data_IF_806828514878
#
_entry.id   IF_806828514878
#
_cell.length_a   1.000
_cell.length_b   1.000
_cell.length_c   1.000
_cell.angle_alpha   90.00
_cell.angle_beta   90.00
_cell.angle_gamma   90.00
#
_symmetry.space_group_name_H-M   'P 1'
#
loop_
_entity.id
_entity.type
_entity.pdbx_description
1 polymer ?
2 non-polymer ?
3 non-polymer ?
4 water ?
#
# COMPACT_ATOMS: atom_id res chain seq x y z
N UNK A 9 2.26 27.10 -17.89
CA UNK A 9 0.91 26.50 -18.11
C UNK A 9 -0.02 26.65 -16.91
N UNK A 10 -1.28 26.19 -17.07
CA UNK A 10 -2.25 26.31 -15.98
C UNK A 10 -2.02 25.28 -14.86
N UNK A 11 -2.48 25.61 -13.65
CA UNK A 11 -2.46 24.67 -12.54
C UNK A 11 -3.57 23.64 -12.71
N UNK A 12 -3.20 22.36 -12.62
CA UNK A 12 -4.15 21.28 -12.88
C UNK A 12 -4.44 20.43 -11.64
N UNK A 13 -4.23 21.02 -10.46
CA UNK A 13 -4.44 20.30 -9.20
C UNK A 13 -5.85 19.76 -9.13
N UNK A 14 -6.83 20.60 -9.44
CA UNK A 14 -8.23 20.20 -9.40
C UNK A 14 -8.54 19.03 -10.35
N UNK A 15 -7.99 19.07 -11.57
CA UNK A 15 -8.18 17.99 -12.54
C UNK A 15 -7.58 16.67 -12.03
N UNK A 16 -6.39 16.75 -11.44
CA UNK A 16 -5.75 15.59 -10.84
C UNK A 16 -6.57 15.02 -9.69
N UNK A 17 -6.99 15.89 -8.76
CA UNK A 17 -7.77 15.46 -7.60
C UNK A 17 -9.11 14.81 -7.95
N UNK A 18 -9.71 15.26 -9.06
CA UNK A 18 -10.99 14.69 -9.54
C UNK A 18 -10.82 13.32 -10.21
N UNK A 19 -9.60 13.02 -10.64
CA UNK A 19 -9.31 11.76 -11.36
C UNK A 19 -7.91 11.27 -10.99
N UNK A 20 -7.68 10.97 -9.70
CA UNK A 20 -6.27 10.82 -9.26
C UNK A 20 -5.54 9.64 -9.87
N UNK A 21 -6.26 8.59 -10.25
CA UNK A 21 -5.63 7.39 -10.80
C UNK A 21 -5.43 7.47 -12.29
N UNK A 22 -6.31 8.21 -12.97
CA UNK A 22 -6.34 8.15 -14.43
C UNK A 22 -5.94 9.44 -15.14
N UNK A 23 -5.83 10.54 -14.40
CA UNK A 23 -5.52 11.84 -15.01
C UNK A 23 -4.27 11.78 -15.90
N UNK A 24 -3.19 11.20 -15.38
CA UNK A 24 -1.94 11.13 -16.10
C UNK A 24 -2.01 10.26 -17.38
N UNK A 25 -2.52 9.04 -17.27
CA UNK A 25 -2.60 8.18 -18.45
C UNK A 25 -3.57 8.70 -19.51
N UNK A 26 -4.65 9.37 -19.08
CA UNK A 26 -5.58 10.01 -20.00
C UNK A 26 -4.93 11.15 -20.77
N UNK A 27 -4.12 11.95 -20.08
CA UNK A 27 -3.38 13.02 -20.75
C UNK A 27 -2.28 12.51 -21.68
N UNK A 28 -1.58 11.46 -21.25
CA UNK A 28 -0.59 10.78 -22.06
C UNK A 28 -1.17 10.22 -23.37
N UNK A 29 -2.33 9.59 -23.27
CA UNK A 29 -3.02 9.00 -24.43
C UNK A 29 -3.35 10.09 -25.44
N UNK A 30 -3.81 11.23 -24.92
CA UNK A 30 -4.16 12.39 -25.74
C UNK A 30 -2.97 12.97 -26.49
N UNK A 31 -1.82 12.98 -25.84
CA UNK A 31 -0.61 13.58 -26.38
C UNK A 31 0.28 12.58 -27.13
N UNK A 32 -0.11 11.31 -27.12
CA UNK A 32 0.68 10.24 -27.71
C UNK A 32 2.10 10.12 -27.16
N UNK A 33 2.24 10.29 -25.84
CA UNK A 33 3.55 10.30 -25.21
C UNK A 33 3.48 9.67 -23.82
N UNK A 34 4.62 9.23 -23.29
CA UNK A 34 4.66 8.65 -21.95
C UNK A 34 5.05 9.64 -20.86
N UNK A 35 5.13 10.92 -21.22
CA UNK A 35 5.47 11.97 -20.27
C UNK A 35 4.91 13.31 -20.74
N UNK A 36 4.55 14.15 -19.78
CA UNK A 36 4.10 15.50 -20.05
C UNK A 36 4.38 16.44 -18.87
N UNK A 37 4.59 17.70 -19.19
CA UNK A 37 4.84 18.72 -18.18
C UNK A 37 3.51 19.30 -17.73
N UNK A 38 3.33 19.44 -16.42
CA UNK A 38 2.12 20.04 -15.87
C UNK A 38 2.45 20.89 -14.64
N UNK A 39 1.43 21.19 -13.84
CA UNK A 39 1.59 22.04 -12.65
C UNK A 39 0.57 21.67 -11.59
N UNK A 40 1.05 21.35 -10.40
CA UNK A 40 0.20 21.05 -9.24
C UNK A 40 0.66 21.84 -8.03
N UNK A 41 -0.31 22.30 -7.23
CA UNK A 41 -0.01 23.18 -6.09
C UNK A 41 0.97 24.26 -6.55
N UNK A 42 0.75 24.78 -7.77
CA UNK A 42 1.58 25.83 -8.37
C UNK A 42 3.03 25.44 -8.73
N UNK A 43 3.44 24.19 -8.50
CA UNK A 43 4.78 23.67 -8.83
C UNK A 43 4.79 22.96 -10.19
N UNK A 44 5.71 23.34 -11.07
CA UNK A 44 5.91 22.63 -12.35
C UNK A 44 6.24 21.17 -12.06
N UNK A 45 5.55 20.26 -12.75
CA UNK A 45 5.68 18.82 -12.48
C UNK A 45 5.76 18.04 -13.80
N UNK A 46 6.79 17.23 -13.95
CA UNK A 46 6.82 16.28 -15.07
C UNK A 46 6.07 15.02 -14.64
N UNK A 47 5.09 14.60 -15.43
CA UNK A 47 4.34 13.38 -15.17
C UNK A 47 4.81 12.26 -16.11
N UNK A 48 5.16 11.13 -15.51
CA UNK A 48 5.76 10.00 -16.23
C UNK A 48 4.91 8.74 -16.09
N UNK A 49 4.96 7.87 -17.10
CA UNK A 49 4.19 6.65 -17.09
C UNK A 49 4.91 5.59 -17.93
N UNK A 50 4.83 4.32 -17.51
CA UNK A 50 5.39 3.21 -18.30
C UNK A 50 6.74 2.72 -17.78
N UNK A 51 7.22 1.61 -18.36
CA UNK A 51 8.38 0.89 -17.86
C UNK A 51 9.66 1.69 -17.99
N UNK A 52 9.84 2.35 -19.13
CA UNK A 52 11.07 3.13 -19.33
C UNK A 52 11.13 4.33 -18.39
N UNK A 53 10.01 5.00 -18.20
CA UNK A 53 9.96 6.14 -17.27
C UNK A 53 10.19 5.69 -15.83
N UNK A 54 9.65 4.52 -15.46
CA UNK A 54 9.88 3.96 -14.13
C UNK A 54 11.37 3.71 -13.89
N UNK A 55 12.08 3.21 -14.91
CA UNK A 55 13.50 2.92 -14.78
C UNK A 55 14.31 4.19 -14.54
N UNK A 56 13.98 5.28 -15.22
CA UNK A 56 14.70 6.52 -14.90
C UNK A 56 14.30 7.12 -13.55
N UNK A 57 13.03 6.98 -13.18
CA UNK A 57 12.52 7.50 -11.90
C UNK A 57 13.25 6.86 -10.73
N UNK A 58 13.59 5.58 -10.89
CA UNK A 58 14.32 4.82 -9.87
C UNK A 58 15.84 4.95 -9.93
N UNK A 59 16.36 5.79 -10.83
CA UNK A 59 17.79 6.05 -10.87
C UNK A 59 18.10 7.10 -9.79
N UNK A 60 18.70 6.64 -8.69
CA UNK A 60 18.94 7.55 -7.54
C UNK A 60 20.11 8.52 -7.78
N UNK A 61 20.80 8.40 -8.91
CA UNK A 61 21.77 9.44 -9.28
C UNK A 61 21.04 10.63 -9.91
N UNK A 62 19.76 10.47 -10.24
CA UNK A 62 18.97 11.53 -10.87
C UNK A 62 17.73 11.97 -10.09
N UNK A 63 17.33 11.16 -9.11
CA UNK A 63 16.15 11.49 -8.29
C UNK A 63 16.39 11.32 -6.81
N UNK A 64 15.80 12.24 -6.04
CA UNK A 64 15.85 12.25 -4.58
C UNK A 64 14.44 12.39 -4.04
N UNK A 65 14.24 11.89 -2.83
CA UNK A 65 12.94 12.00 -2.20
C UNK A 65 12.85 13.08 -1.13
N UNK A 66 13.99 13.49 -0.57
CA UNK A 66 13.96 14.44 0.57
C UNK A 66 13.13 15.69 0.19
N UNK A 67 12.12 16.00 1.01
CA UNK A 67 11.27 17.19 0.78
C UNK A 67 10.28 17.14 -0.37
N UNK A 68 10.18 16.01 -1.07
CA UNK A 68 9.33 15.92 -2.25
C UNK A 68 7.83 15.80 -1.96
N UNK A 69 7.45 15.02 -0.95
CA UNK A 69 6.01 14.81 -0.68
C UNK A 69 5.37 15.99 0.07
N UNK A 70 4.25 16.51 -0.46
CA UNK A 70 3.54 17.60 0.24
C UNK A 70 3.39 17.32 1.73
N UNK A 71 3.71 18.31 2.54
CA UNK A 71 3.67 18.22 4.01
C UNK A 71 2.34 17.75 4.71
N UNK A 72 1.20 17.89 4.03
CA UNK A 72 -0.06 17.31 4.53
C UNK A 72 0.00 15.76 4.62
N UNK A 73 0.90 15.15 3.84
CA UNK A 73 1.20 13.69 3.92
C UNK A 73 2.04 13.30 5.16
N UNK A 74 2.93 14.18 5.62
CA UNK A 74 3.63 13.99 6.89
C UNK A 74 2.64 13.97 8.06
N UNK A 75 1.72 14.91 8.06
CA UNK A 75 0.73 14.98 9.14
C UNK A 75 -0.26 13.82 9.10
N UNK A 76 -0.16 12.93 8.11
CA UNK A 76 -1.16 11.88 8.04
C UNK A 76 -0.58 10.54 7.60
N UNK A 77 -0.39 10.38 6.30
CA UNK A 77 -0.06 9.07 5.72
C UNK A 77 1.28 8.48 6.17
N UNK A 78 2.35 9.27 6.10
CA UNK A 78 3.71 8.73 6.28
C UNK A 78 4.27 8.97 7.68
N UNK A 79 3.85 10.08 8.32
CA UNK A 79 4.51 10.59 9.52
C UNK A 79 5.77 11.36 9.15
N UNK A 80 6.48 11.86 10.16
CA UNK A 80 7.65 12.70 9.95
C UNK A 80 8.94 11.95 10.28
N UNK A 81 9.89 11.97 9.35
CA UNK A 81 11.23 11.41 9.65
C UNK A 81 11.41 9.97 9.25
N UNK A 82 10.41 9.40 8.57
CA UNK A 82 10.48 7.98 8.19
C UNK A 82 11.26 7.75 6.90
N UNK A 83 11.39 6.46 6.56
CA UNK A 83 12.28 6.03 5.47
C UNK A 83 11.88 6.64 4.11
N UNK A 84 10.57 6.92 3.91
CA UNK A 84 10.09 7.46 2.59
C UNK A 84 10.78 8.74 2.21
N UNK A 85 11.19 9.51 3.22
CA UNK A 85 11.82 10.82 2.99
C UNK A 85 13.33 10.83 2.96
N UNK A 86 13.95 9.65 2.98
CA UNK A 86 15.42 9.55 3.04
C UNK A 86 16.04 9.27 1.67
N UNK A 87 17.28 9.69 1.50
CA UNK A 87 18.07 9.39 0.29
C UNK A 87 19.44 8.80 0.63
N UNK A 88 20.08 8.22 -0.38
CA UNK A 88 21.48 7.86 -0.28
C UNK A 88 21.78 6.77 0.73
N UNK A 89 22.99 6.81 1.28
CA UNK A 89 23.39 5.81 2.27
C UNK A 89 22.49 5.82 3.53
N UNK A 90 22.01 7.01 3.92
CA UNK A 90 21.09 7.12 5.08
C UNK A 90 19.83 6.29 4.79
N UNK A 91 19.29 6.47 3.57
CA UNK A 91 18.11 5.68 3.18
C UNK A 91 18.40 4.20 3.17
N UNK A 92 19.52 3.80 2.56
CA UNK A 92 19.74 2.36 2.36
C UNK A 92 19.93 1.68 3.70
N UNK A 93 20.56 2.38 4.64
CA UNK A 93 20.76 1.82 5.99
C UNK A 93 19.43 1.63 6.73
N UNK A 94 18.55 2.62 6.61
CA UNK A 94 17.21 2.54 7.20
C UNK A 94 16.37 1.46 6.49
N UNK A 95 16.49 1.38 5.17
CA UNK A 95 15.70 0.40 4.38
C UNK A 95 16.03 -1.06 4.78
N UNK A 96 17.31 -1.32 5.05
CA UNK A 96 17.75 -2.64 5.48
C UNK A 96 17.03 -3.12 6.73
N UNK A 97 16.76 -2.19 7.63
CA UNK A 97 15.99 -2.49 8.83
C UNK A 97 14.63 -3.10 8.49
N UNK A 98 13.92 -2.51 7.51
CA UNK A 98 12.63 -3.08 7.11
C UNK A 98 12.80 -4.41 6.37
N UNK A 99 13.79 -4.49 5.50
CA UNK A 99 13.96 -5.71 4.68
C UNK A 99 14.27 -6.93 5.53
N UNK A 100 15.05 -6.72 6.59
CA UNK A 100 15.38 -7.79 7.54
C UNK A 100 14.17 -8.45 8.19
N UNK A 101 13.03 -7.74 8.25
CA UNK A 101 11.81 -8.29 8.84
C UNK A 101 11.15 -9.35 7.96
N UNK A 102 11.47 -9.33 6.66
CA UNK A 102 10.66 -10.03 5.65
C UNK A 102 11.16 -11.43 5.27
N UNK A 103 11.62 -12.21 6.23
CA UNK A 103 12.04 -13.58 5.91
C UNK A 103 10.81 -14.46 5.55
N UNK A 104 11.01 -15.50 4.72
CA UNK A 104 9.86 -16.38 4.36
C UNK A 104 9.14 -16.87 5.62
N UNK A 105 9.91 -17.22 6.63
CA UNK A 105 9.35 -17.72 7.89
C UNK A 105 8.53 -16.65 8.61
N UNK A 106 9.06 -15.43 8.70
CA UNK A 106 8.32 -14.36 9.38
C UNK A 106 7.07 -13.95 8.59
N UNK A 107 7.17 -13.96 7.27
CA UNK A 107 6.01 -13.62 6.44
C UNK A 107 4.91 -14.69 6.62
N UNK A 108 5.31 -15.96 6.60
CA UNK A 108 4.38 -17.05 6.88
C UNK A 108 3.71 -16.89 8.25
N UNK A 109 4.50 -16.54 9.29
CA UNK A 109 3.93 -16.34 10.62
C UNK A 109 2.82 -15.29 10.62
N UNK A 110 3.07 -14.16 9.93
CA UNK A 110 2.03 -13.12 9.87
C UNK A 110 0.77 -13.60 9.13
N UNK A 111 0.97 -14.29 8.00
CA UNK A 111 -0.16 -14.89 7.26
C UNK A 111 -0.99 -15.83 8.16
N UNK A 112 -0.32 -16.65 8.95
CA UNK A 112 -1.02 -17.57 9.85
C UNK A 112 -1.82 -16.82 10.93
N UNK A 113 -1.22 -15.78 11.49
CA UNK A 113 -1.91 -14.96 12.49
C UNK A 113 -3.11 -14.29 11.87
N UNK A 114 -2.99 -13.85 10.62
CA UNK A 114 -4.12 -13.19 9.97
C UNK A 114 -5.28 -14.18 9.71
N UNK A 115 -4.94 -15.38 9.21
CA UNK A 115 -5.99 -16.40 9.05
C UNK A 115 -6.74 -16.66 10.36
N UNK A 116 -6.00 -16.79 11.45
CA UNK A 116 -6.57 -17.02 12.77
C UNK A 116 -7.50 -15.87 13.18
N UNK A 117 -7.05 -14.63 12.99
CA UNK A 117 -7.89 -13.46 13.32
C UNK A 117 -9.14 -13.35 12.43
N UNK A 118 -8.99 -13.66 11.14
CA UNK A 118 -10.12 -13.71 10.24
C UNK A 118 -11.14 -14.76 10.76
N UNK A 119 -10.68 -15.98 11.03
CA UNK A 119 -11.58 -17.06 11.53
C UNK A 119 -12.25 -16.66 12.86
N UNK A 120 -11.49 -15.99 13.74
CA UNK A 120 -12.06 -15.46 15.00
C UNK A 120 -13.16 -14.41 14.83
N UNK A 121 -13.09 -13.61 13.77
CA UNK A 121 -14.02 -12.52 13.50
C UNK A 121 -15.33 -12.98 12.84
N UNK A 122 -15.28 -14.13 12.16
CA UNK A 122 -16.45 -14.61 11.43
C UNK A 122 -17.74 -14.72 12.29
N UNK A 123 -17.66 -15.32 13.50
CA UNK A 123 -18.93 -15.44 14.26
C UNK A 123 -19.62 -14.10 14.47
N UNK A 124 -18.85 -13.03 14.70
CA UNK A 124 -19.37 -11.68 14.81
C UNK A 124 -20.06 -11.23 13.53
N UNK A 125 -19.48 -11.58 12.38
CA UNK A 125 -20.06 -11.26 11.09
C UNK A 125 -21.39 -11.99 10.87
N UNK A 126 -21.44 -13.27 11.23
CA UNK A 126 -22.67 -14.09 11.13
C UNK A 126 -23.79 -13.46 11.96
N UNK A 127 -23.45 -13.03 13.18
CA UNK A 127 -24.42 -12.42 14.09
C UNK A 127 -24.96 -11.08 13.61
N UNK A 128 -24.16 -10.33 12.86
CA UNK A 128 -24.62 -9.07 12.26
C UNK A 128 -25.60 -9.29 11.11
N UNK A 129 -25.54 -10.46 10.48
CA UNK A 129 -26.43 -10.80 9.36
C UNK A 129 -26.03 -10.17 8.03
N UNK A 130 -25.57 -8.92 8.08
CA UNK A 130 -25.07 -8.22 6.90
C UNK A 130 -23.84 -7.40 7.31
N UNK A 131 -22.79 -7.42 6.49
CA UNK A 131 -21.57 -6.65 6.80
C UNK A 131 -21.08 -5.87 5.60
N UNK A 132 -20.35 -4.78 5.88
CA UNK A 132 -19.59 -4.10 4.83
C UNK A 132 -18.21 -4.71 4.94
N UNK A 133 -17.83 -5.55 3.96
CA UNK A 133 -16.64 -6.38 4.06
C UNK A 133 -15.41 -5.52 4.35
N UNK A 134 -15.27 -4.42 3.61
CA UNK A 134 -14.09 -3.56 3.78
C UNK A 134 -14.00 -3.10 5.23
N UNK A 135 -15.13 -2.71 5.81
CA UNK A 135 -15.15 -2.14 7.16
C UNK A 135 -14.72 -3.17 8.21
N UNK A 136 -15.01 -4.44 7.92
CA UNK A 136 -14.70 -5.52 8.87
C UNK A 136 -13.27 -6.04 8.85
N UNK A 137 -12.46 -5.60 7.89
CA UNK A 137 -11.11 -6.16 7.72
C UNK A 137 -10.01 -5.49 8.55
N UNK A 138 -10.20 -4.21 8.86
CA UNK A 138 -9.16 -3.43 9.51
C UNK A 138 -8.76 -4.01 10.87
N UNK A 139 -9.76 -4.43 11.66
CA UNK A 139 -9.50 -4.95 13.01
C UNK A 139 -8.77 -6.31 13.03
N UNK A 140 -9.24 -7.32 12.26
CA UNK A 140 -8.42 -8.55 12.25
C UNK A 140 -6.98 -8.32 11.75
N UNK A 141 -6.80 -7.44 10.75
CA UNK A 141 -5.45 -7.12 10.29
C UNK A 141 -4.64 -6.44 11.39
N UNK A 142 -5.26 -5.49 12.09
CA UNK A 142 -4.60 -4.80 13.22
C UNK A 142 -4.16 -5.80 14.29
N UNK A 143 -5.07 -6.70 14.66
CA UNK A 143 -4.78 -7.69 15.68
C UNK A 143 -3.62 -8.60 15.25
N UNK A 144 -3.64 -9.05 13.99
CA UNK A 144 -2.57 -9.93 13.50
C UNK A 144 -1.21 -9.21 13.46
N UNK A 145 -1.19 -8.03 12.86
CA UNK A 145 0.09 -7.33 12.69
C UNK A 145 0.67 -6.87 14.04
N UNK A 146 -0.18 -6.41 14.97
CA UNK A 146 0.37 -6.03 16.30
C UNK A 146 1.03 -7.22 17.00
N UNK A 147 0.34 -8.36 17.02
CA UNK A 147 0.90 -9.57 17.60
C UNK A 147 2.23 -9.97 16.92
N UNK A 148 2.23 -10.01 15.59
CA UNK A 148 3.43 -10.28 14.82
C UNK A 148 4.59 -9.31 15.15
N UNK A 149 4.27 -8.02 15.25
CA UNK A 149 5.30 -6.99 15.41
C UNK A 149 5.77 -6.84 16.87
N UNK A 150 5.19 -7.59 17.79
CA UNK A 150 5.52 -7.48 19.22
C UNK A 150 4.90 -6.26 19.88
N UNK A 151 3.79 -5.80 19.34
CA UNK A 151 3.07 -4.65 19.89
C UNK A 151 1.92 -5.15 20.78
N UNK A 152 1.99 -4.92 22.11
CA UNK A 152 0.85 -5.36 22.93
C UNK A 152 -0.42 -4.63 22.53
N UNK A 153 -1.53 -5.34 22.48
CA UNK A 153 -2.79 -4.76 22.05
C UNK A 153 -3.90 -5.40 22.84
N UNK A 154 -4.35 -4.74 23.92
CA UNK A 154 -5.47 -5.33 24.67
C UNK A 154 -6.71 -5.53 23.81
N UNK A 155 -7.43 -6.61 24.09
CA UNK A 155 -8.67 -6.95 23.38
C UNK A 155 -9.59 -5.74 23.20
N UNK A 156 -9.79 -4.97 24.27
CA UNK A 156 -10.78 -3.90 24.28
C UNK A 156 -10.30 -2.60 23.61
N UNK A 157 -9.05 -2.59 23.14
CA UNK A 157 -8.48 -1.43 22.42
C UNK A 157 -8.25 -1.69 20.93
N UNK A 158 -8.33 -2.96 20.52
CA UNK A 158 -8.04 -3.34 19.14
C UNK A 158 -8.91 -2.60 18.10
N UNK A 159 -10.22 -2.55 18.38
CA UNK A 159 -11.18 -1.79 17.58
C UNK A 159 -10.77 -0.33 17.36
N UNK A 160 -10.45 0.36 18.45
CA UNK A 160 -10.05 1.77 18.38
C UNK A 160 -8.74 1.96 17.61
N UNK A 161 -7.75 1.12 17.89
CA UNK A 161 -6.47 1.22 17.18
C UNK A 161 -6.64 0.92 15.71
N UNK A 162 -7.52 -0.05 15.37
CA UNK A 162 -7.79 -0.36 13.97
C UNK A 162 -8.38 0.86 13.24
N UNK A 163 -9.32 1.56 13.89
CA UNK A 163 -9.91 2.78 13.30
C UNK A 163 -8.88 3.92 13.10
N UNK A 164 -7.96 4.04 14.04
CA UNK A 164 -6.91 5.07 13.95
C UNK A 164 -5.96 4.72 12.82
N UNK A 165 -5.56 3.47 12.73
CA UNK A 165 -4.65 3.08 11.64
C UNK A 165 -5.33 3.25 10.28
N UNK A 166 -6.59 2.84 10.19
CA UNK A 166 -7.37 3.02 8.96
C UNK A 166 -7.41 4.50 8.54
N UNK A 167 -7.63 5.38 9.52
CA UNK A 167 -7.75 6.81 9.26
C UNK A 167 -6.48 7.42 8.65
N UNK A 168 -5.32 6.82 8.91
CA UNK A 168 -4.06 7.35 8.36
C UNK A 168 -4.02 7.29 6.83
N UNK A 169 -4.63 6.25 6.27
CA UNK A 169 -4.60 6.03 4.81
C UNK A 169 -5.95 6.20 4.13
N UNK A 170 -7.05 6.10 4.88
CA UNK A 170 -8.36 5.95 4.24
C UNK A 170 -9.09 7.27 4.26
N UNK A 171 -8.85 8.01 5.34
CA UNK A 171 -9.26 9.41 5.51
C UNK A 171 -8.22 10.47 5.07
N UNK A 172 -6.94 10.09 4.87
CA UNK A 172 -5.87 11.04 4.52
C UNK A 172 -6.14 11.87 3.25
N UNK A 173 -6.51 11.17 2.16
CA UNK A 173 -6.83 11.82 0.89
C UNK A 173 -8.29 12.22 0.71
N UNK A 174 -8.97 12.51 1.82
CA UNK A 174 -10.36 12.95 1.76
C UNK A 174 -10.42 14.47 1.89
N UNK A 175 -11.04 15.12 0.92
CA UNK A 175 -11.19 16.58 0.92
C UNK A 175 -12.39 16.99 1.76
N UNK A 176 -12.32 16.72 3.06
CA UNK A 176 -13.42 16.93 3.99
C UNK A 176 -12.89 16.88 5.43
N UNK A 177 -13.77 17.09 6.45
CA UNK A 177 -13.37 16.91 7.86
C UNK A 177 -12.71 15.56 8.19
N UNK A 178 -12.89 14.55 7.34
CA UNK A 178 -12.23 13.25 7.53
C UNK A 178 -10.70 13.41 7.57
N UNK A 179 -10.18 14.41 6.86
CA UNK A 179 -8.75 14.72 6.87
C UNK A 179 -8.29 15.18 8.26
N UNK A 180 -9.14 15.94 8.95
CA UNK A 180 -8.84 16.38 10.32
C UNK A 180 -8.78 15.19 11.28
N UNK A 181 -9.67 14.22 11.06
CA UNK A 181 -9.63 12.96 11.82
C UNK A 181 -8.32 12.21 11.53
N UNK A 182 -7.90 12.23 10.27
CA UNK A 182 -6.62 11.57 9.88
C UNK A 182 -5.45 12.22 10.64
N UNK A 183 -5.47 13.55 10.76
CA UNK A 183 -4.41 14.25 11.49
C UNK A 183 -4.40 13.92 12.98
N UNK A 184 -5.57 13.83 13.59
CA UNK A 184 -5.64 13.47 15.01
C UNK A 184 -5.22 11.99 15.19
N UNK A 185 -5.68 11.12 14.30
CA UNK A 185 -5.29 9.72 14.32
C UNK A 185 -3.78 9.59 14.25
N UNK A 186 -3.15 10.42 13.40
CA UNK A 186 -1.68 10.36 13.28
C UNK A 186 -1.01 10.76 14.60
N UNK A 187 -1.46 11.86 15.20
CA UNK A 187 -0.91 12.28 16.49
C UNK A 187 -1.03 11.15 17.52
N UNK A 188 -2.20 10.50 17.53
CA UNK A 188 -2.48 9.43 18.52
C UNK A 188 -1.66 8.17 18.28
N UNK A 189 -1.57 7.75 17.02
CA UNK A 189 -0.84 6.52 16.68
C UNK A 189 0.65 6.73 16.93
N UNK A 190 1.17 7.93 16.63
CA UNK A 190 2.61 8.18 16.90
C UNK A 190 2.89 8.12 18.39
N UNK A 191 2.00 8.72 19.19
CA UNK A 191 2.24 8.76 20.63
C UNK A 191 2.19 7.34 21.20
N UNK A 192 1.24 6.53 20.72
CA UNK A 192 1.10 5.14 21.13
C UNK A 192 2.34 4.30 20.74
N UNK A 193 2.73 4.37 19.46
CA UNK A 193 3.92 3.66 18.99
C UNK A 193 5.16 4.14 19.78
N UNK A 194 5.21 5.43 20.10
CA UNK A 194 6.35 5.95 20.83
C UNK A 194 6.40 5.34 22.25
N UNK A 195 5.26 5.24 22.91
CA UNK A 195 5.22 4.58 24.23
C UNK A 195 5.68 3.12 24.12
N UNK A 196 5.33 2.47 23.01
CA UNK A 196 5.78 1.09 22.78
C UNK A 196 7.32 1.05 22.65
N UNK A 197 7.89 1.90 21.79
CA UNK A 197 9.35 1.96 21.64
C UNK A 197 10.03 2.26 22.99
N UNK A 198 9.48 3.22 23.73
CA UNK A 198 10.08 3.57 25.03
C UNK A 198 10.07 2.40 26.01
N UNK A 199 8.97 1.66 26.04
CA UNK A 199 8.83 0.55 26.97
C UNK A 199 9.74 -0.60 26.60
N UNK A 200 9.97 -0.79 25.31
CA UNK A 200 10.89 -1.84 24.85
C UNK A 200 12.31 -1.47 25.29
N UNK A 201 12.66 -0.21 25.07
CA UNK A 201 13.98 0.27 25.48
C UNK A 201 14.20 0.26 27.00
N UNK A 202 13.16 0.56 27.77
CA UNK A 202 13.23 0.51 29.24
C UNK A 202 13.13 -0.92 29.81
N UNK A 203 12.75 -1.87 28.97
CA UNK A 203 12.61 -3.26 29.39
C UNK A 203 11.28 -3.61 30.05
N UNK A 204 10.33 -2.68 30.01
CA UNK A 204 8.99 -2.95 30.56
C UNK A 204 8.10 -3.66 29.54
N UNK A 205 8.54 -3.69 28.27
CA UNK A 205 7.80 -4.41 27.22
C UNK A 205 8.68 -5.49 26.61
N UNK A 206 8.27 -6.74 26.73
CA UNK A 206 9.10 -7.86 26.32
C UNK A 206 8.93 -8.39 24.89
N UNK A 207 8.88 -7.50 23.90
CA UNK A 207 8.81 -7.93 22.49
C UNK A 207 10.02 -8.79 22.11
N UNK A 208 9.78 -9.86 21.36
CA UNK A 208 10.85 -10.79 21.00
C UNK A 208 11.86 -10.26 19.99
N UNK A 209 13.09 -10.77 20.08
CA UNK A 209 14.15 -10.43 19.13
C UNK A 209 13.85 -10.57 17.62
N UNK A 210 12.88 -11.38 17.23
CA UNK A 210 12.48 -11.45 15.80
C UNK A 210 11.41 -10.47 15.32
N UNK A 211 10.91 -9.63 16.21
CA UNK A 211 9.70 -8.86 15.91
C UNK A 211 10.03 -7.45 15.40
N UNK A 212 9.13 -6.89 14.59
CA UNK A 212 9.34 -5.55 14.04
C UNK A 212 9.59 -4.50 15.13
N UNK A 213 8.80 -4.52 16.19
CA UNK A 213 8.95 -3.45 17.19
C UNK A 213 10.32 -3.53 17.88
N UNK A 214 10.78 -4.75 18.15
CA UNK A 214 12.12 -4.96 18.69
C UNK A 214 13.17 -4.44 17.73
N UNK A 215 13.08 -4.84 16.46
CA UNK A 215 14.07 -4.43 15.46
C UNK A 215 14.18 -2.90 15.33
N UNK A 216 13.03 -2.25 15.34
CA UNK A 216 12.97 -0.80 15.17
C UNK A 216 13.44 -0.10 16.44
N UNK A 217 13.00 -0.60 17.61
CA UNK A 217 13.43 0.00 18.89
C UNK A 217 14.94 -0.06 19.09
N UNK A 218 15.56 -1.12 18.56
CA UNK A 218 16.99 -1.34 18.81
C UNK A 218 17.87 -1.05 17.60
N UNK A 219 17.27 -0.58 16.51
CA UNK A 219 18.02 -0.22 15.32
C UNK A 219 19.06 0.86 15.65
N UNK A 220 20.26 0.70 15.12
CA UNK A 220 21.31 1.72 15.25
C UNK A 220 21.53 2.29 13.87
N UNK A 221 21.59 3.62 13.80
CA UNK A 221 21.78 4.31 12.52
C UNK A 221 23.26 4.27 12.11
N UNK A 222 23.63 5.06 11.10
CA UNK A 222 25.01 4.98 10.61
C UNK A 222 26.05 5.51 11.56
N UNK A 223 25.62 6.12 12.68
CA UNK A 223 26.56 6.64 13.68
C UNK A 223 26.51 5.83 14.97
N UNK A 224 25.89 4.65 14.89
CA UNK A 224 25.69 3.77 16.04
C UNK A 224 24.74 4.38 17.08
N UNK A 225 23.81 5.25 16.64
CA UNK A 225 22.84 5.84 17.57
C UNK A 225 21.47 5.22 17.34
N UNK A 226 20.75 4.97 18.43
CA UNK A 226 19.34 4.59 18.33
C UNK A 226 18.56 5.70 17.60
N UNK A 227 17.52 5.34 16.88
CA UNK A 227 16.57 6.29 16.31
C UNK A 227 15.98 7.12 17.44
N UNK A 228 15.77 8.40 17.21
CA UNK A 228 15.03 9.13 18.23
C UNK A 228 13.65 8.47 18.40
N UNK A 229 13.07 8.55 19.61
CA UNK A 229 11.83 7.79 19.83
C UNK A 229 10.73 8.13 18.86
N UNK A 230 10.61 9.40 18.46
CA UNK A 230 9.54 9.75 17.50
C UNK A 230 9.79 9.09 16.16
N UNK A 231 11.05 9.09 15.71
CA UNK A 231 11.34 8.45 14.42
C UNK A 231 11.09 6.93 14.47
N UNK A 232 11.52 6.28 15.57
CA UNK A 232 11.26 4.85 15.75
C UNK A 232 9.75 4.60 15.71
N UNK A 233 8.98 5.48 16.37
CA UNK A 233 7.52 5.36 16.36
C UNK A 233 6.95 5.40 14.95
N UNK A 234 7.41 6.38 14.17
CA UNK A 234 6.95 6.55 12.79
C UNK A 234 7.28 5.32 11.94
N UNK A 235 8.48 4.76 12.16
CA UNK A 235 8.87 3.59 11.39
C UNK A 235 8.05 2.37 11.78
N UNK A 236 7.73 2.24 13.07
CA UNK A 236 6.85 1.15 13.50
C UNK A 236 5.45 1.33 12.86
N UNK A 237 4.94 2.56 12.83
CA UNK A 237 3.66 2.78 12.16
C UNK A 237 3.76 2.52 10.65
N UNK A 238 4.96 2.71 10.09
CA UNK A 238 5.21 2.30 8.69
C UNK A 238 5.13 0.79 8.46
N UNK A 239 5.08 -0.01 9.52
CA UNK A 239 4.77 -1.44 9.39
C UNK A 239 3.27 -1.70 9.64
N UNK A 240 2.75 -1.14 10.75
CA UNK A 240 1.37 -1.40 11.17
C UNK A 240 0.35 -0.88 10.17
N UNK A 241 0.52 0.38 9.79
CA UNK A 241 -0.47 1.05 8.94
C UNK A 241 -0.66 0.40 7.54
N UNK A 242 0.43 0.16 6.80
CA UNK A 242 0.15 -0.39 5.47
C UNK A 242 -0.31 -1.84 5.54
N UNK A 243 0.02 -2.57 6.61
CA UNK A 243 -0.55 -3.93 6.77
C UNK A 243 -2.08 -3.88 6.90
N UNK A 244 -2.56 -2.92 7.67
CA UNK A 244 -4.02 -2.70 7.77
C UNK A 244 -4.60 -2.25 6.42
N UNK A 245 -3.85 -1.50 5.64
CA UNK A 245 -4.30 -1.08 4.29
C UNK A 245 -4.52 -2.25 3.33
N UNK A 246 -4.00 -3.42 3.67
CA UNK A 246 -4.28 -4.64 2.85
C UNK A 246 -5.79 -4.91 2.78
N UNK A 247 -6.56 -4.38 3.73
CA UNK A 247 -8.02 -4.38 3.62
C UNK A 247 -8.55 -4.01 2.23
N UNK A 248 -7.89 -3.03 1.61
CA UNK A 248 -8.27 -2.58 0.26
C UNK A 248 -8.08 -3.71 -0.76
N UNK A 249 -6.89 -4.31 -0.78
CA UNK A 249 -6.65 -5.43 -1.71
C UNK A 249 -7.56 -6.61 -1.43
N UNK A 250 -7.84 -6.91 -0.15
CA UNK A 250 -8.71 -8.05 0.19
C UNK A 250 -10.14 -7.78 -0.35
N UNK A 251 -10.59 -6.54 -0.25
CA UNK A 251 -11.87 -6.14 -0.81
C UNK A 251 -11.90 -6.32 -2.34
N UNK A 252 -10.80 -5.95 -3.00
CA UNK A 252 -10.70 -6.14 -4.45
C UNK A 252 -10.65 -7.61 -4.83
N UNK A 253 -10.07 -8.46 -3.97
CA UNK A 253 -10.09 -9.92 -4.20
C UNK A 253 -11.54 -10.39 -4.25
N UNK A 254 -12.34 -9.95 -3.27
CA UNK A 254 -13.76 -10.27 -3.26
C UNK A 254 -14.49 -9.73 -4.49
N UNK A 255 -14.17 -8.50 -4.87
CA UNK A 255 -14.75 -7.85 -6.05
C UNK A 255 -14.47 -8.63 -7.35
N UNK A 256 -13.22 -9.09 -7.51
CA UNK A 256 -12.85 -9.86 -8.70
C UNK A 256 -13.60 -11.18 -8.73
N UNK A 257 -13.67 -11.84 -7.57
CA UNK A 257 -14.37 -13.13 -7.48
C UNK A 257 -15.84 -13.01 -7.84
N UNK A 258 -16.40 -11.84 -7.57
CA UNK A 258 -17.82 -11.57 -7.77
C UNK A 258 -18.15 -11.15 -9.20
N UNK A 259 -17.24 -10.44 -9.83
CA UNK A 259 -17.53 -9.76 -11.10
C UNK A 259 -16.87 -10.40 -12.31
N UNK A 260 -15.92 -11.32 -12.10
CA UNK A 260 -15.20 -11.93 -13.22
C UNK A 260 -15.48 -13.43 -13.30
N UNK A 261 -16.26 -13.82 -14.32
CA UNK A 261 -16.69 -15.20 -14.46
C UNK A 261 -15.50 -16.12 -14.67
N UNK A 262 -15.55 -17.27 -14.03
CA UNK A 262 -14.52 -18.30 -14.20
C UNK A 262 -13.41 -18.25 -13.18
N UNK A 263 -13.27 -17.11 -12.48
CA UNK A 263 -12.16 -16.96 -11.52
C UNK A 263 -12.32 -17.92 -10.35
N UNK A 264 -13.52 -17.94 -9.75
CA UNK A 264 -13.77 -18.78 -8.60
C UNK A 264 -13.41 -20.23 -8.90
N UNK A 265 -13.88 -20.74 -10.04
CA UNK A 265 -13.66 -22.13 -10.39
C UNK A 265 -12.17 -22.44 -10.53
N UNK A 266 -11.45 -21.57 -11.25
CA UNK A 266 -10.00 -21.74 -11.46
C UNK A 266 -9.25 -21.74 -10.13
N UNK A 267 -9.62 -20.82 -9.24
CA UNK A 267 -9.01 -20.75 -7.91
C UNK A 267 -9.27 -22.02 -7.11
N UNK A 268 -10.49 -22.53 -7.20
CA UNK A 268 -10.86 -23.79 -6.56
C UNK A 268 -10.01 -24.93 -7.13
N UNK A 269 -10.00 -25.04 -8.46
CA UNK A 269 -9.49 -26.26 -9.11
C UNK A 269 -8.02 -26.27 -9.55
N UNK A 270 -7.42 -25.10 -9.78
CA UNK A 270 -5.99 -25.04 -10.21
C UNK A 270 -5.08 -24.45 -9.11
N UNK A 271 -4.24 -25.29 -8.48
CA UNK A 271 -3.44 -24.81 -7.32
C UNK A 271 -2.46 -23.65 -7.59
N UNK A 272 -1.76 -23.67 -8.73
CA UNK A 272 -0.85 -22.55 -9.10
C UNK A 272 -1.60 -21.24 -9.47
N UNK A 273 -2.93 -21.32 -9.56
CA UNK A 273 -3.71 -20.17 -9.99
C UNK A 273 -3.70 -19.02 -9.00
N UNK A 274 -3.69 -19.32 -7.70
CA UNK A 274 -3.81 -18.27 -6.68
C UNK A 274 -2.69 -17.22 -6.83
N UNK A 275 -1.46 -17.66 -7.11
CA UNK A 275 -0.33 -16.74 -7.27
C UNK A 275 -0.58 -15.79 -8.45
N UNK A 276 -1.09 -16.32 -9.55
CA UNK A 276 -1.36 -15.49 -10.73
C UNK A 276 -2.46 -14.51 -10.41
N UNK A 277 -3.49 -15.02 -9.73
CA UNK A 277 -4.67 -14.24 -9.40
C UNK A 277 -4.31 -13.02 -8.52
N UNK A 278 -3.54 -13.22 -7.46
CA UNK A 278 -3.27 -12.07 -6.57
C UNK A 278 -2.40 -11.03 -7.27
N UNK A 279 -1.48 -11.50 -8.13
CA UNK A 279 -0.69 -10.56 -8.91
C UNK A 279 -1.58 -9.72 -9.82
N UNK A 280 -2.55 -10.37 -10.49
CA UNK A 280 -3.44 -9.63 -11.39
C UNK A 280 -4.35 -8.65 -10.63
N UNK A 281 -4.76 -9.00 -9.41
CA UNK A 281 -5.49 -8.03 -8.57
C UNK A 281 -4.62 -6.79 -8.34
N UNK A 282 -3.34 -6.97 -8.00
CA UNK A 282 -2.44 -5.80 -7.82
C UNK A 282 -2.23 -5.01 -9.13
N UNK A 283 -2.10 -5.72 -10.25
CA UNK A 283 -1.93 -5.00 -11.52
C UNK A 283 -3.19 -4.22 -11.90
N UNK A 284 -4.35 -4.86 -11.74
CA UNK A 284 -5.58 -4.40 -12.38
C UNK A 284 -6.21 -3.25 -11.63
N UNK A 285 -6.27 -3.39 -10.31
CA UNK A 285 -7.04 -2.45 -9.48
C UNK A 285 -6.22 -1.24 -9.05
N UNK A 286 -6.86 -0.05 -9.02
CA UNK A 286 -6.17 1.14 -8.55
C UNK A 286 -6.00 1.05 -7.04
N UNK A 287 -4.84 1.46 -6.53
CA UNK A 287 -4.66 1.54 -5.08
C UNK A 287 -3.71 2.70 -4.78
N UNK A 288 -2.41 2.50 -5.01
CA UNK A 288 -1.46 3.58 -4.75
C UNK A 288 -1.33 4.34 -6.05
N UNK A 289 -1.72 5.62 -6.07
CA UNK A 289 -1.89 6.15 -7.44
C UNK A 289 -0.55 6.42 -8.14
N UNK A 290 0.36 7.07 -7.39
CA UNK A 290 1.56 7.67 -7.95
C UNK A 290 2.58 8.01 -6.86
N UNK A 291 3.84 8.08 -7.28
CA UNK A 291 4.91 8.38 -6.33
C UNK A 291 5.61 9.65 -6.81
N UNK A 292 6.19 10.41 -5.88
CA UNK A 292 6.76 11.72 -6.20
C UNK A 292 8.24 11.77 -5.81
N UNK A 293 9.04 12.38 -6.68
CA UNK A 293 10.47 12.58 -6.43
C UNK A 293 10.86 13.94 -6.98
N UNK A 294 12.11 14.33 -6.79
CA UNK A 294 12.58 15.58 -7.35
C UNK A 294 13.88 15.27 -8.12
N UNK A 295 14.01 15.80 -9.33
CA UNK A 295 15.28 15.69 -10.07
C UNK A 295 16.45 16.26 -9.26
N UNK A 296 17.56 15.53 -9.18
CA UNK A 296 18.69 15.94 -8.34
C UNK A 296 19.79 16.66 -9.13
N UNK A 297 19.70 16.60 -10.45
CA UNK A 297 20.67 17.26 -11.34
C UNK A 297 19.98 17.50 -12.68
N UNK A 298 20.51 18.41 -13.49
CA UNK A 298 19.99 18.65 -14.83
C UNK A 298 20.19 17.43 -15.70
N UNK A 299 19.13 17.02 -16.39
CA UNK A 299 19.25 16.06 -17.47
C UNK A 299 18.06 16.19 -18.42
N UNK A 300 18.20 15.56 -19.57
CA UNK A 300 17.09 15.43 -20.48
C UNK A 300 16.86 13.97 -20.77
N UNK A 301 15.61 13.63 -21.04
CA UNK A 301 15.23 12.25 -21.27
C UNK A 301 14.09 12.28 -22.27
N UNK A 302 14.29 11.58 -23.38
CA UNK A 302 13.29 11.45 -24.44
C UNK A 302 12.71 12.80 -24.87
N UNK A 303 13.61 13.77 -25.06
CA UNK A 303 13.25 15.12 -25.51
C UNK A 303 12.54 16.00 -24.48
N UNK A 304 12.50 15.57 -23.22
CA UNK A 304 11.91 16.34 -22.11
C UNK A 304 12.99 16.85 -21.15
N UNK A 305 12.89 18.11 -20.75
CA UNK A 305 13.83 18.70 -19.79
C UNK A 305 13.50 18.31 -18.35
N UNK A 306 14.52 17.88 -17.61
CA UNK A 306 14.41 17.64 -16.18
C UNK A 306 15.46 18.51 -15.48
N UNK A 307 15.15 19.81 -15.28
CA UNK A 307 16.08 20.68 -14.58
C UNK A 307 16.25 20.21 -13.15
N UNK A 308 17.42 20.40 -12.57
CA UNK A 308 17.61 20.09 -11.15
C UNK A 308 16.46 20.73 -10.37
N UNK A 309 15.83 19.95 -9.49
CA UNK A 309 14.80 20.47 -8.60
C UNK A 309 13.39 20.29 -9.11
N UNK A 310 13.25 19.82 -10.35
CA UNK A 310 11.94 19.61 -10.95
C UNK A 310 11.22 18.46 -10.24
N UNK A 311 10.01 18.74 -9.77
CA UNK A 311 9.12 17.73 -9.22
C UNK A 311 8.67 16.76 -10.32
N UNK A 312 8.68 15.47 -10.00
CA UNK A 312 8.35 14.43 -10.96
C UNK A 312 7.44 13.41 -10.32
N UNK A 313 6.38 13.05 -11.02
CA UNK A 313 5.40 12.09 -10.52
C UNK A 313 5.38 10.85 -11.44
N UNK A 314 5.54 9.68 -10.82
CA UNK A 314 5.47 8.41 -11.57
C UNK A 314 4.11 7.80 -11.34
N UNK A 315 3.36 7.63 -12.42
CA UNK A 315 2.01 7.13 -12.40
C UNK A 315 2.06 5.60 -12.34
N UNK A 316 1.75 5.04 -11.16
CA UNK A 316 1.78 3.58 -10.98
C UNK A 316 0.62 2.87 -11.69
N UNK A 317 -0.59 3.40 -11.51
CA UNK A 317 -1.78 2.81 -12.13
C UNK A 317 -1.65 2.79 -13.66
N UNK A 318 -1.28 3.94 -14.24
CA UNK A 318 -1.08 4.03 -15.72
C UNK A 318 -0.01 3.08 -16.21
N UNK A 319 1.08 2.95 -15.46
CA UNK A 319 2.16 2.01 -15.78
C UNK A 319 1.66 0.56 -15.76
N UNK A 320 0.85 0.22 -14.75
CA UNK A 320 0.27 -1.12 -14.67
C UNK A 320 -0.80 -1.38 -15.73
N UNK A 321 -1.24 -0.33 -16.40
CA UNK A 321 -2.20 -0.44 -17.51
C UNK A 321 -1.64 -0.03 -18.88
N UNK A 322 -0.31 -0.01 -19.00
CA UNK A 322 0.38 0.35 -20.24
C UNK A 322 0.26 -0.77 -21.28
N UNK A 323 -0.36 -0.47 -22.41
CA UNK A 323 -0.58 -1.48 -23.46
C UNK A 323 0.72 -2.01 -24.08
N UNK A 324 1.75 -1.18 -24.16
CA UNK A 324 3.04 -1.66 -24.69
C UNK A 324 3.58 -2.84 -23.89
N UNK A 325 3.32 -2.81 -22.58
CA UNK A 325 3.80 -3.86 -21.70
C UNK A 325 2.88 -5.06 -21.72
N UNK A 326 1.58 -4.80 -21.59
CA UNK A 326 0.60 -5.85 -21.30
C UNK A 326 -0.23 -6.32 -22.49
N UNK A 327 -0.24 -5.52 -23.56
CA UNK A 327 -1.07 -5.79 -24.76
C UNK A 327 -2.57 -5.53 -24.53
N UNK A 328 -3.19 -6.23 -23.57
CA UNK A 328 -4.61 -6.00 -23.26
C UNK A 328 -4.85 -5.68 -21.78
N UNK A 329 -4.29 -4.55 -21.31
CA UNK A 329 -4.31 -4.23 -19.86
C UNK A 329 -5.71 -4.01 -19.27
N UNK A 330 -6.69 -3.70 -20.13
CA UNK A 330 -8.07 -3.42 -19.71
C UNK A 330 -8.81 -4.66 -19.22
N UNK A 331 -8.30 -5.85 -19.54
CA UNK A 331 -8.93 -7.10 -19.13
C UNK A 331 -8.35 -7.63 -17.82
N UNK A 332 -9.19 -8.29 -17.03
CA UNK A 332 -8.72 -8.95 -15.82
C UNK A 332 -8.41 -10.38 -16.19
N UNK A 333 -7.13 -10.71 -16.25
CA UNK A 333 -6.74 -12.04 -16.72
C UNK A 333 -5.50 -12.52 -15.99
N UNK A 334 -5.69 -13.30 -14.90
CA UNK A 334 -4.54 -13.74 -14.10
C UNK A 334 -3.51 -14.53 -14.91
N UNK A 335 -3.96 -15.25 -15.94
CA UNK A 335 -3.00 -16.08 -16.67
C UNK A 335 -1.96 -15.26 -17.45
N UNK A 336 -2.18 -13.95 -17.59
CA UNK A 336 -1.15 -13.08 -18.20
C UNK A 336 0.18 -13.20 -17.46
N UNK A 337 0.13 -13.49 -16.15
CA UNK A 337 1.36 -13.62 -15.36
C UNK A 337 2.19 -14.86 -15.63
N UNK A 338 1.65 -15.79 -16.43
CA UNK A 338 2.48 -16.89 -16.93
C UNK A 338 3.55 -16.38 -17.88
N UNK A 339 3.33 -15.23 -18.51
CA UNK A 339 4.29 -14.68 -19.48
C UNK A 339 5.17 -13.56 -18.90
N UNK A 340 5.00 -13.27 -17.61
CA UNK A 340 5.79 -12.22 -16.98
C UNK A 340 7.23 -12.71 -16.73
N UNK A 341 8.18 -11.83 -16.97
CA UNK A 341 9.61 -12.10 -16.83
C UNK A 341 10.21 -11.49 -15.53
N UNK A 342 9.33 -11.14 -14.59
CA UNK A 342 9.71 -10.56 -13.30
C UNK A 342 10.53 -9.26 -13.41
N UNK A 343 10.35 -8.53 -14.51
CA UNK A 343 11.00 -7.23 -14.72
C UNK A 343 10.72 -6.28 -13.52
N UNK A 344 11.73 -5.53 -13.08
CA UNK A 344 11.53 -4.70 -11.86
C UNK A 344 10.86 -3.35 -12.15
N UNK A 345 10.64 -3.03 -13.43
CA UNK A 345 10.08 -1.71 -13.78
C UNK A 345 8.74 -1.68 -14.50
N UNK A 346 8.30 -2.80 -15.05
CA UNK A 346 7.08 -2.83 -15.86
C UNK A 346 5.82 -3.22 -15.09
N UNK A 347 5.96 -3.59 -13.82
CA UNK A 347 4.83 -4.00 -13.00
C UNK A 347 5.11 -3.46 -11.60
N UNK A 348 4.40 -2.39 -11.24
CA UNK A 348 4.84 -1.55 -10.11
C UNK A 348 3.72 -1.05 -9.17
N UNK A 349 2.78 -1.95 -8.78
CA UNK A 349 1.67 -1.49 -7.90
C UNK A 349 2.17 -1.03 -6.51
N UNK A 350 3.35 -1.50 -6.12
CA UNK A 350 3.98 -1.10 -4.86
C UNK A 350 5.38 -0.58 -5.14
N UNK A 351 5.52 0.10 -6.28
CA UNK A 351 6.82 0.65 -6.66
C UNK A 351 7.66 -0.26 -7.54
N UNK A 352 8.75 0.28 -8.05
CA UNK A 352 9.63 -0.43 -9.00
C UNK A 352 11.06 -0.42 -8.50
N UNK A 353 11.95 -1.02 -9.28
CA UNK A 353 13.37 -1.02 -8.98
C UNK A 353 13.69 -2.05 -7.93
N UNK A 354 14.75 -1.78 -7.20
CA UNK A 354 15.35 -2.71 -6.26
C UNK A 354 14.90 -2.36 -4.85
N UNK A 355 14.56 -3.37 -4.03
CA UNK A 355 14.06 -3.11 -2.65
C UNK A 355 15.11 -2.56 -1.73
N UNK A 356 16.36 -3.01 -1.88
CA UNK A 356 17.44 -2.54 -1.01
C UNK A 356 18.02 -1.20 -1.44
N UNK A 357 18.05 -0.98 -2.74
CA UNK A 357 18.79 0.17 -3.27
C UNK A 357 17.88 1.33 -3.57
N UNK A 358 16.57 1.11 -3.48
CA UNK A 358 15.61 2.17 -3.76
C UNK A 358 14.41 2.10 -2.82
N UNK A 359 13.38 2.88 -3.13
CA UNK A 359 12.23 3.06 -2.23
C UNK A 359 11.08 2.04 -2.44
N UNK A 360 11.31 1.05 -3.29
CA UNK A 360 10.29 0.03 -3.55
C UNK A 360 9.76 -0.55 -2.23
N UNK A 361 8.45 -0.78 -2.20
CA UNK A 361 7.77 -1.30 -1.00
C UNK A 361 8.36 -2.62 -0.44
N UNK A 362 8.82 -2.62 0.82
CA UNK A 362 9.34 -3.85 1.38
C UNK A 362 8.16 -4.77 1.84
N UNK A 363 6.93 -4.26 1.78
CA UNK A 363 5.76 -5.00 2.22
C UNK A 363 5.19 -5.96 1.20
N UNK A 364 5.81 -6.08 0.03
CA UNK A 364 5.18 -6.89 -1.04
C UNK A 364 4.97 -8.34 -0.66
N UNK A 365 5.95 -8.95 0.00
CA UNK A 365 5.79 -10.38 0.38
C UNK A 365 4.62 -10.59 1.35
N UNK A 366 4.48 -9.68 2.31
CA UNK A 366 3.35 -9.71 3.24
C UNK A 366 2.03 -9.54 2.48
N UNK A 367 1.97 -8.53 1.62
CA UNK A 367 0.77 -8.30 0.83
C UNK A 367 0.38 -9.56 0.05
N UNK A 368 1.33 -10.17 -0.68
CA UNK A 368 1.02 -11.36 -1.47
C UNK A 368 0.55 -12.50 -0.57
N UNK A 369 1.22 -12.71 0.55
CA UNK A 369 0.88 -13.81 1.46
C UNK A 369 -0.53 -13.67 2.04
N UNK A 370 -0.85 -12.47 2.50
CA UNK A 370 -2.17 -12.16 3.04
C UNK A 370 -3.28 -12.20 1.97
N UNK A 371 -2.99 -11.69 0.77
CA UNK A 371 -3.99 -11.76 -0.32
C UNK A 371 -4.30 -13.24 -0.67
N UNK A 372 -3.28 -14.10 -0.61
CA UNK A 372 -3.49 -15.55 -0.83
C UNK A 372 -4.34 -16.22 0.28
N UNK A 373 -4.07 -15.88 1.53
CA UNK A 373 -4.95 -16.30 2.65
C UNK A 373 -6.39 -15.86 2.38
N UNK A 374 -6.57 -14.60 1.98
CA UNK A 374 -7.90 -14.07 1.70
C UNK A 374 -8.59 -14.87 0.59
N UNK A 375 -7.88 -15.07 -0.51
CA UNK A 375 -8.43 -15.81 -1.66
C UNK A 375 -8.81 -17.22 -1.24
N UNK A 376 -7.94 -17.90 -0.48
CA UNK A 376 -8.20 -19.23 0.02
C UNK A 376 -9.47 -19.30 0.88
N UNK A 377 -9.61 -18.35 1.80
CA UNK A 377 -10.74 -18.33 2.72
C UNK A 377 -12.04 -18.00 2.00
N UNK A 378 -11.97 -17.07 1.04
CA UNK A 378 -13.16 -16.63 0.33
C UNK A 378 -13.71 -17.70 -0.61
N UNK A 379 -12.85 -18.58 -1.10
CA UNK A 379 -13.30 -19.67 -1.99
C UNK A 379 -13.45 -21.05 -1.32
N UNK A 380 -12.65 -21.32 -0.29
CA UNK A 380 -12.62 -22.66 0.29
C UNK A 380 -13.31 -22.79 1.64
N UNK A 381 -13.40 -21.69 2.38
CA UNK A 381 -13.92 -21.76 3.74
C UNK A 381 -15.20 -20.93 3.97
N UNK A 382 -15.23 -19.71 3.45
CA UNK A 382 -16.33 -18.77 3.71
C UNK A 382 -17.53 -19.08 2.81
N UNK A 383 -18.74 -18.95 3.36
CA UNK A 383 -19.96 -18.90 2.56
C UNK A 383 -20.58 -17.55 2.81
N UNK A 384 -21.03 -16.88 1.75
CA UNK A 384 -21.71 -15.59 1.88
C UNK A 384 -22.56 -15.32 0.67
N UNK A 385 -23.63 -14.54 0.88
CA UNK A 385 -24.44 -14.03 -0.21
C UNK A 385 -24.04 -12.58 -0.54
N UNK A 386 -24.20 -12.20 -1.79
CA UNK A 386 -23.87 -10.84 -2.23
C UNK A 386 -25.14 -10.17 -2.79
N UNK A 387 -25.81 -9.33 -1.99
CA UNK A 387 -27.03 -8.70 -2.49
C UNK A 387 -26.75 -7.68 -3.60
N UNK A 388 -27.81 -7.29 -4.32
CA UNK A 388 -27.69 -6.25 -5.34
C UNK A 388 -27.15 -4.97 -4.71
N UNK A 389 -26.16 -4.38 -5.38
CA UNK A 389 -25.41 -3.24 -4.85
C UNK A 389 -24.56 -2.60 -5.95
N UNK A 390 -24.02 -1.42 -5.66
CA UNK A 390 -23.12 -0.77 -6.59
C UNK A 390 -21.70 -1.24 -6.30
N UNK A 391 -21.22 -2.14 -7.14
CA UNK A 391 -19.88 -2.74 -7.01
C UNK A 391 -18.82 -2.01 -7.84
N UNK A 392 -19.23 -0.98 -8.54
CA UNK A 392 -18.34 -0.29 -9.46
C UNK A 392 -17.25 0.41 -8.64
N UNK A 393 -16.07 0.51 -9.24
CA UNK A 393 -14.90 1.06 -8.54
C UNK A 393 -15.02 2.55 -8.54
N UNK A 394 -14.90 3.14 -7.35
CA UNK A 394 -14.93 4.57 -7.22
C UNK A 394 -13.54 5.14 -7.49
N UNK A 395 -13.32 5.55 -8.74
CA UNK A 395 -12.05 6.15 -9.18
C UNK A 395 -11.78 7.56 -8.62
N UNK A 396 -12.78 8.12 -7.93
CA UNK A 396 -12.69 9.46 -7.37
C UNK A 396 -12.27 9.42 -5.90
N UNK A 397 -12.18 8.22 -5.34
CA UNK A 397 -11.90 8.00 -3.92
C UNK A 397 -10.43 7.60 -3.74
N UNK A 398 -9.79 8.09 -2.67
CA UNK A 398 -8.43 7.64 -2.32
C UNK A 398 -8.46 7.03 -0.93
N UNK A 399 -8.19 5.72 -0.80
CA UNK A 399 -7.94 4.73 -1.86
C UNK A 399 -9.24 4.38 -2.56
N UNK A 400 -9.13 3.92 -3.80
CA UNK A 400 -10.29 3.45 -4.56
C UNK A 400 -10.90 2.25 -3.85
N UNK A 401 -12.22 2.11 -3.98
CA UNK A 401 -12.95 0.97 -3.43
C UNK A 401 -14.20 0.75 -4.29
N UNK A 402 -14.76 -0.48 -4.28
CA UNK A 402 -16.12 -0.65 -4.78
C UNK A 402 -17.04 0.28 -4.00
N UNK A 403 -17.93 0.97 -4.70
CA UNK A 403 -18.73 2.05 -4.08
C UNK A 403 -19.45 1.60 -2.81
N UNK A 404 -19.91 0.35 -2.81
CA UNK A 404 -20.65 -0.22 -1.69
C UNK A 404 -19.79 -0.63 -0.50
N UNK A 405 -18.48 -0.79 -0.72
CA UNK A 405 -17.58 -1.33 0.31
C UNK A 405 -17.57 -2.85 0.28
N UNK A 406 -18.33 -3.41 -0.67
CA UNK A 406 -18.59 -4.86 -0.82
C UNK A 406 -19.44 -5.46 0.30
N UNK A 407 -20.77 -5.41 0.12
CA UNK A 407 -21.71 -5.86 1.15
C UNK A 407 -21.94 -7.37 1.04
N UNK A 408 -21.81 -8.07 2.15
CA UNK A 408 -22.10 -9.50 2.23
C UNK A 408 -23.29 -9.73 3.17
N UNK A 409 -24.08 -10.77 2.89
CA UNK A 409 -25.08 -11.25 3.84
C UNK A 409 -24.88 -12.73 4.15
N UNK A 410 -25.42 -13.14 5.31
CA UNK A 410 -25.43 -14.55 5.75
C UNK A 410 -24.06 -15.22 5.68
N UNK A 411 -23.06 -14.56 6.28
CA UNK A 411 -21.69 -15.04 6.25
C UNK A 411 -21.49 -16.14 7.27
N UNK A 412 -20.81 -17.21 6.86
CA UNK A 412 -20.36 -18.24 7.81
C UNK A 412 -19.20 -19.06 7.25
N UNK A 413 -18.60 -19.89 8.10
CA UNK A 413 -17.34 -20.52 7.78
C UNK A 413 -17.36 -22.06 7.95
N UNK A 414 -18.57 -22.62 7.95
CA UNK A 414 -18.77 -24.04 7.65
C UNK A 414 -18.34 -24.30 6.20
N UNK A 415 -18.83 -23.45 5.30
CA UNK A 415 -18.37 -23.37 3.90
C UNK A 415 -18.25 -24.66 3.12
X LIG B 1 6.64 2.03 0.15
X LIG B 1 2.52 0.54 -1.87
X LIG B 1 1.81 -2.54 1.81
X LIG B 1 5.78 -0.85 4.03
X LIG B 1 5.61 1.86 -0.75
X LIG B 1 5.48 2.54 -2.02
X LIG B 1 4.34 2.11 -2.60
X LIG B 1 3.72 1.17 -1.68
X LIG B 1 3.74 2.56 -3.94
X LIG B 1 6.46 3.61 -2.52
X LIG B 1 7.45 3.16 -3.60
X LIG B 1 8.34 4.37 -3.85
X LIG B 1 9.06 4.33 -4.87
X LIG B 1 8.36 5.36 -3.05
X LIG B 1 1.91 -0.33 -1.01
X LIG B 1 0.57 -0.87 -1.16
X LIG B 1 0.38 -1.71 -0.12
X LIG B 1 1.57 -1.73 0.70
X LIG B 1 -0.44 -0.54 -2.30
X LIG B 1 -0.91 -2.52 0.13
X LIG B 1 -1.53 -2.50 1.28
X LIG B 1 2.88 -2.47 2.68
X LIG B 1 3.12 -3.30 3.85
X LIG B 1 4.23 -2.84 4.47
X LIG B 1 4.71 -1.69 3.72
X LIG B 1 2.28 -4.52 4.30
X LIG B 1 4.80 -3.46 5.77
X LIG B 1 6.11 -3.42 6.03
X LIG B 1 6.30 0.14 3.22
X LIG B 1 7.42 1.00 3.60
X LIG B 1 7.67 1.89 2.40
X LIG B 1 6.71 1.48 1.40
X LIG B 1 8.17 1.04 4.94
X LIG B 1 8.75 2.96 2.26
X LIG B 1 9.98 2.17 1.69
X LIG B 1 11.08 3.14 1.27
X LIG B 1 12.25 2.71 1.03
X LIG B 1 10.81 4.38 1.16
X LIG B 1 4.52 1.03 -0.57
X LIG B 1 2.49 -0.88 0.14
X LIG B 1 3.89 -1.52 2.63
X LIG B 1 5.93 0.43 1.92
X LIG B 1 4.24 -0.29 1.00
X LIG C 1 0.47 3.26 3.00
X LIG C 1 1.64 3.68 3.17
X LIG C 1 -0.07 2.65 3.92
X LIG C 1 -0.26 3.61 1.74
X LIG C 1 -1.75 3.32 1.81
X LIG C 1 -2.37 3.64 0.45
X LIG C 1 -3.30 4.84 0.52
X LIG C 1 -4.05 5.07 -0.78
X LIG C 1 -3.45 6.24 -1.58
X LIG C 1 -3.90 7.58 -1.04
X LIG C 1 -2.84 8.64 -1.29
X LIG C 1 -3.10 9.88 -0.43
X LIG C 1 -3.29 11.13 -1.28
X LIG C 1 -3.50 12.35 -0.38
X LIG C 1 -4.04 13.56 -1.16
X LIG C 1 -3.16 14.78 -0.93
X LIG C 1 -3.91 16.10 -1.15
X LIG C 1 -3.04 17.30 -0.79
#
# INVERSE_FOLDING_TARGET
MPKTPHTKGPDETLSLLADPYRFISRQCQRLGANAFESRFLLKKTNCLKGAKAAEIFYDTTRFEREGAMPVAIQKTLFGQGGVQGLDGETHRHRKQMFMGLMTPERVRALAQLFEAEWRRAVPGWTRKGEIVFYDELHEPLTRAVCAWAGVPLPDDEAGNRAGELRALFDAAGSASPRHLWSRLARRRVDAWAKRIIEGIRAGSIGSGSGTAAYAIAWHRDRHDDLLSPHVAAVELVNVLRPTVAIAVYITFVAHALQTCSGIRAALVQQPDYAELFVQEVRRFYPFFPAVVARASQDFEWEGMAFPEGRQVVLDLYGSNHDAATWADPQEFRPERFRAWDEDSFNFIPQGGGDHYLGHRCPGEWIVLAIMKVAAHLLVNAMRYDVPDQDLSIDFARLPALPKSGFVMRNVHIGG
HEM CHA CHB CHC CHD C1A C2A C3A C4A CMA CAA CBA CGA O1A O2A C1B C2B C3B C4B CMB CAB CBB C1C C2C C3C C4C CMC CAC CBC C1D C2D C3D C4D CMD CAD CBD CGD O1D O2D NA NB NC ND FE
PLM C1 O1 O2 C2 C3 C4 C5 C6 C7 C8 C9 CA CB CC CD CE CF CG
#
